data_IF_314987887269
#
_entry.id   IF_314987887269
#
_cell.length_a   1.000
_cell.length_b   1.000
_cell.length_c   1.000
_cell.angle_alpha   90.00
_cell.angle_beta   90.00
_cell.angle_gamma   90.00
#
_symmetry.space_group_name_H-M   'P 1'
#
loop_
_entity.id
_entity.type
_entity.pdbx_description
1 polymer ?
#
# COMPACT_ATOMS: atom_id res chain seq x y z
N UNK A 1 -4.68 59.17 0.34
CA UNK A 1 -3.75 58.46 1.40
C UNK A 1 -4.00 57.11 1.31
N UNK A 2 -3.08 56.17 0.00
CA UNK A 2 -3.53 54.98 -0.05
C UNK A 2 -2.68 53.69 1.34
N UNK A 3 -3.10 53.24 2.25
CA UNK A 3 -2.63 52.49 2.87
C UNK A 3 -1.79 51.00 2.42
N UNK A 4 -0.63 50.91 3.06
CA UNK A 4 0.41 50.02 2.12
C UNK A 4 -0.15 48.41 2.55
N UNK A 5 -0.56 47.63 1.27
CA UNK A 5 -0.68 46.07 1.84
C UNK A 5 0.25 45.52 2.56
N UNK A 6 -0.14 44.67 3.25
CA UNK A 6 0.68 43.33 4.37
C UNK A 6 1.41 42.75 3.37
N UNK A 7 3.01 42.98 3.77
CA UNK A 7 4.31 41.62 3.14
C UNK A 7 3.92 40.92 3.44
N UNK A 8 3.65 39.88 2.54
CA UNK A 8 3.60 38.44 3.26
C UNK A 8 5.04 38.11 2.92
N UNK A 9 5.11 37.51 4.01
CA UNK A 9 6.57 37.49 4.47
C UNK A 9 6.91 35.43 4.10
N UNK A 10 7.75 35.13 2.97
CA UNK A 10 7.98 33.81 2.56
C UNK A 10 8.19 33.26 3.84
N UNK A 11 8.02 32.17 4.05
CA UNK A 11 8.26 31.49 5.19
C UNK A 11 9.95 31.11 4.77
N UNK A 12 10.55 30.97 5.71
CA UNK A 12 12.19 30.78 5.85
C UNK A 12 12.50 29.41 5.00
N UNK A 13 13.25 29.59 3.88
CA UNK A 13 13.38 28.19 3.14
C UNK A 13 14.42 27.21 3.64
N UNK A 14 14.76 27.51 5.09
CA UNK A 14 15.24 26.34 5.73
C UNK A 14 14.45 25.44 6.20
N UNK A 15 12.95 25.79 6.03
CA UNK A 15 11.98 24.86 7.00
C UNK A 15 11.72 23.71 5.86
N UNK A 16 11.94 24.25 4.69
CA UNK A 16 11.78 23.30 3.54
C UNK A 16 12.65 22.25 3.24
N UNK A 17 14.04 22.47 3.71
CA UNK A 17 15.13 21.11 3.54
C UNK A 17 15.08 20.48 4.53
N UNK A 18 14.84 20.22 5.77
CA UNK A 18 15.00 19.01 6.84
C UNK A 18 13.17 18.33 6.52
N UNK A 19 12.33 18.92 5.84
CA UNK A 19 11.11 17.64 5.91
C UNK A 19 11.38 16.83 4.93
N UNK A 20 11.00 15.49 5.91
CA UNK A 20 11.03 14.20 5.62
C UNK A 20 10.10 13.95 4.07
N UNK A 21 10.08 13.15 3.13
CA UNK A 21 9.47 13.58 1.91
C UNK A 21 8.73 11.82 1.98
N UNK A 22 7.37 11.69 1.41
CA UNK A 22 7.37 10.41 1.60
C UNK A 22 6.29 9.84 0.32
N UNK A 23 6.77 9.43 -0.58
CA UNK A 23 5.70 9.50 -2.20
C UNK A 23 5.38 7.76 -1.36
N UNK A 24 3.80 8.21 -2.00
CA UNK A 24 3.11 7.72 -1.74
C UNK A 24 2.18 6.38 -3.02
N UNK A 25 2.33 5.36 -3.12
CA UNK A 25 2.01 4.80 -4.12
C UNK A 25 0.70 3.96 -3.54
N UNK A 26 -0.52 3.78 -4.56
CA UNK A 26 -1.69 2.41 -4.10
C UNK A 26 -1.41 1.35 -4.32
N UNK A 27 -1.69 0.09 -4.08
CA UNK A 27 -1.36 -1.25 -4.37
C UNK A 27 -2.10 -1.76 -5.16
N UNK A 28 -2.09 -1.92 -6.43
CA UNK A 28 -2.81 -2.89 -7.53
C UNK A 28 -2.34 -4.05 -7.76
N UNK A 29 -3.56 -4.89 -7.03
CA UNK A 29 -3.40 -6.37 -7.63
C UNK A 29 -4.11 -7.16 -8.54
N UNK A 30 -3.36 -8.21 -9.04
CA UNK A 30 -4.07 -9.14 -10.22
C UNK A 30 -3.76 -10.42 -10.23
N UNK A 31 -4.39 -11.31 -10.28
CA UNK A 31 -4.18 -12.68 -10.02
C UNK A 31 -4.17 -13.65 -11.19
N UNK A 32 -3.23 -15.00 -12.13
CA UNK A 32 -3.24 -15.26 -12.80
C UNK A 32 -4.72 -15.87 -13.41
N UNK A 33 -5.45 -16.26 -12.90
CA UNK A 33 -7.11 -16.02 -13.47
C UNK A 33 -7.41 -14.78 -14.46
N UNK A 34 -7.34 -13.25 -14.02
CA UNK A 34 -7.74 -12.34 -14.37
C UNK A 34 -7.82 -12.18 -15.86
N UNK A 35 -8.64 -11.31 -16.31
CA UNK A 35 -8.42 -11.26 -17.45
C UNK A 35 -7.45 -10.30 -18.01
N UNK A 36 -7.25 -10.72 -19.38
CA UNK A 36 -5.91 -10.41 -19.47
C UNK A 36 -6.14 -8.39 -20.16
N UNK A 37 -7.22 -7.86 -20.23
CA UNK A 37 -7.63 -6.41 -20.23
C UNK A 37 -7.39 -5.91 -18.96
N UNK A 38 -7.63 -6.70 -17.83
CA UNK A 38 -7.33 -6.59 -16.50
C UNK A 38 -5.38 -6.15 -16.28
N UNK A 39 -5.20 -7.39 -16.44
CA UNK A 39 -3.68 -7.72 -16.10
C UNK A 39 -3.37 -6.46 -17.43
N UNK A 40 -3.47 -6.23 -18.67
CA UNK A 40 -2.59 -5.08 -19.49
C UNK A 40 -2.85 -3.62 -18.62
N UNK A 41 -4.15 -3.05 -17.65
CA UNK A 41 -4.28 -1.93 -17.17
C UNK A 41 -3.42 -2.11 -15.95
N UNK A 42 -3.23 -3.12 -15.24
CA UNK A 42 -2.38 -3.17 -13.86
C UNK A 42 -0.78 -3.06 -14.90
N UNK A 43 -0.57 -3.30 -15.47
CA UNK A 43 1.02 -3.17 -15.97
C UNK A 43 1.19 -1.91 -16.84
N UNK A 44 0.23 -1.06 -17.27
CA UNK A 44 -0.18 0.40 -17.68
C UNK A 44 0.18 0.98 -16.33
N UNK A 45 -0.66 0.35 -15.27
CA UNK A 45 -0.76 1.05 -13.87
C UNK A 45 1.03 1.37 -13.46
N UNK A 46 1.57 0.35 -13.25
CA UNK A 46 3.15 0.18 -12.38
C UNK A 46 3.93 1.00 -13.45
N UNK A 47 3.53 0.84 -14.66
CA UNK A 47 4.62 1.19 -15.67
C UNK A 47 4.42 2.80 -15.57
N UNK A 48 3.12 3.32 -15.14
CA UNK A 48 3.47 4.97 -15.36
C UNK A 48 3.88 5.46 -13.81
N UNK A 49 3.56 4.83 -12.60
CA UNK A 49 3.95 4.85 -11.26
C UNK A 49 5.29 4.73 -11.40
N UNK A 50 5.97 3.87 -11.55
CA UNK A 50 7.52 4.14 -12.46
C UNK A 50 7.88 5.39 -12.72
N UNK A 51 7.31 5.81 -13.86
CA UNK A 51 7.56 6.91 -14.94
C UNK A 51 7.71 8.27 -13.32
N UNK A 52 6.53 8.17 -13.10
CA UNK A 52 6.45 9.35 -12.09
C UNK A 52 7.30 9.42 -10.97
N UNK A 53 7.68 8.45 -10.34
CA UNK A 53 8.95 7.91 -9.26
C UNK A 53 9.76 8.56 -9.60
N UNK A 54 10.83 7.92 -10.80
CA UNK A 54 11.87 8.60 -11.01
C UNK A 54 11.36 10.66 -11.70
N UNK A 55 10.58 10.74 -11.75
CA UNK A 55 10.32 12.05 -11.90
C UNK A 55 10.45 13.08 -10.53
N UNK A 56 9.79 12.13 -9.18
CA UNK A 56 9.84 12.76 -7.89
C UNK A 56 11.17 12.68 -7.31
N UNK A 57 11.86 11.18 -7.78
CA UNK A 57 13.26 11.20 -7.15
C UNK A 57 14.18 12.37 -7.91
N UNK A 58 14.24 12.70 -8.99
CA UNK A 58 14.95 13.31 -9.57
C UNK A 58 15.14 14.95 -8.92
N UNK A 59 13.85 15.26 -8.67
CA UNK A 59 13.34 16.66 -8.15
C UNK A 59 13.45 16.64 -6.50
N UNK A 60 13.01 15.81 -6.07
CA UNK A 60 12.83 15.69 -4.83
C UNK A 60 13.55 15.01 -3.41
N UNK A 61 14.78 14.11 -4.38
CA UNK A 61 15.55 13.34 -3.54
C UNK A 61 15.35 11.74 -3.49
N UNK A 62 16.31 10.86 -4.09
CA UNK A 62 16.31 9.61 -4.21
C UNK A 62 15.52 8.64 -2.56
N UNK A 63 15.00 7.81 -3.15
CA UNK A 63 14.34 6.67 -2.15
C UNK A 63 15.56 6.29 -1.40
N UNK A 64 15.33 6.63 -0.09
CA UNK A 64 15.95 5.76 1.20
C UNK A 64 15.48 4.26 1.76
N UNK A 65 13.96 4.61 2.10
CA UNK A 65 13.76 4.08 2.61
C UNK A 65 12.29 2.93 2.17
N UNK A 66 11.89 2.07 2.12
CA UNK A 66 10.62 1.50 1.02
C UNK A 66 9.78 1.15 2.19
N UNK A 67 8.37 1.32 2.23
CA UNK A 67 7.74 0.95 3.30
C UNK A 67 6.88 -0.07 2.16
N UNK A 68 6.25 -1.26 2.51
CA UNK A 68 5.77 -1.55 1.60
C UNK A 68 4.19 -2.48 2.81
N UNK A 69 3.24 -2.13 2.52
CA UNK A 69 2.39 -2.47 3.27
C UNK A 69 2.49 -4.47 3.24
N UNK A 70 1.66 -5.46 4.53
CA UNK A 70 2.04 -7.05 4.93
C UNK A 70 3.48 -7.43 4.57
N UNK A 71 4.58 -6.53 4.57
CA UNK A 71 5.94 -6.92 4.90
C UNK A 71 6.58 -6.30 6.32
N UNK A 72 6.73 -7.74 7.11
CA UNK A 72 7.41 -7.69 8.36
C UNK A 72 8.66 -8.19 8.25
N UNK A 73 9.33 -8.43 7.18
CA UNK A 73 10.65 -8.49 7.22
C UNK A 73 11.64 -7.84 6.60
N UNK A 74 12.89 -7.25 6.85
CA UNK A 74 13.99 -6.76 5.91
C UNK A 74 14.84 -7.33 5.02
N UNK A 75 15.70 -6.93 3.93
CA UNK A 75 16.22 -7.32 3.41
C UNK A 75 16.21 -8.41 2.06
N UNK A 76 16.86 -9.51 1.92
CA UNK A 76 16.24 -10.33 0.68
C UNK A 76 15.14 -11.03 1.25
N UNK A 77 15.22 -10.80 2.73
CA UNK A 77 13.66 -11.94 3.45
C UNK A 77 12.63 -11.11 2.82
N UNK A 78 12.51 -9.62 2.97
CA UNK A 78 11.70 -9.01 2.27
C UNK A 78 11.05 -8.74 1.22
N UNK A 79 12.31 -8.81 0.75
CA UNK A 79 12.10 -8.86 -1.20
C UNK A 79 11.72 -9.95 -1.82
N UNK A 80 11.66 -10.81 -0.69
CA UNK A 80 11.19 -12.63 -1.40
C UNK A 80 9.29 -12.26 -0.92
N UNK A 81 9.12 -11.60 0.41
CA UNK A 81 7.72 -11.88 0.71
C UNK A 81 7.04 -10.55 -0.17
N UNK A 82 7.20 -9.71 -0.72
CA UNK A 82 7.12 -8.76 -1.78
C UNK A 82 7.19 -9.27 -2.76
N UNK A 83 7.48 -10.20 -3.55
CA UNK A 83 7.78 -11.20 -4.69
C UNK A 83 6.33 -12.13 -4.62
N UNK A 84 6.12 -12.66 -3.41
CA UNK A 84 5.26 -13.56 -3.60
C UNK A 84 3.89 -12.72 -2.90
N UNK A 85 3.51 -11.59 -2.54
CA UNK A 85 2.52 -10.96 -1.99
C UNK A 85 1.97 -10.41 -3.45
N UNK A 86 3.31 -9.16 -3.80
CA UNK A 86 3.15 -8.63 -4.77
C UNK A 86 3.81 -8.28 -6.30
N UNK A 87 4.21 -9.45 -6.92
CA UNK A 87 5.21 -9.57 -7.90
C UNK A 87 5.40 -8.27 -8.98
N UNK A 88 3.81 -7.19 -8.66
CA UNK A 88 4.08 -6.37 -10.25
C UNK A 88 4.86 -4.80 -9.46
N UNK A 89 4.52 -5.02 -7.85
CA UNK A 89 5.17 -4.00 -6.91
C UNK A 89 6.47 -4.12 -6.78
N UNK A 90 7.38 -5.52 -7.36
CA UNK A 90 8.50 -6.03 -6.70
C UNK A 90 9.66 -5.33 -7.76
N UNK A 91 9.05 -5.45 -8.78
CA UNK A 91 10.41 -5.05 -9.78
C UNK A 91 10.77 -3.51 -9.12
N UNK A 92 9.69 -2.47 -8.69
CA UNK A 92 9.69 -1.05 -8.19
C UNK A 92 10.82 -1.11 -6.97
N UNK A 93 10.16 -2.09 -5.92
CA UNK A 93 11.06 -1.84 -4.71
C UNK A 93 12.82 -2.71 -4.68
N UNK A 94 12.68 -3.50 -5.41
CA UNK A 94 13.89 -4.19 -5.72
C UNK A 94 14.93 -3.62 -6.44
N UNK A 95 14.63 -2.55 -7.65
CA UNK A 95 15.45 -1.34 -7.92
C UNK A 95 15.95 -0.83 -7.08
N UNK A 96 14.85 -0.16 -6.41
CA UNK A 96 15.38 0.92 -5.45
C UNK A 96 16.50 0.46 -4.31
N UNK A 97 16.02 -0.68 -3.66
CA UNK A 97 17.41 -1.58 -2.99
C UNK A 97 18.50 -1.28 -3.76
N UNK A 98 18.66 -1.81 -4.83
CA UNK A 98 19.59 -2.17 -5.61
C UNK A 98 20.50 -0.82 -5.24
N UNK A 99 19.83 0.36 -5.72
CA UNK A 99 20.54 1.96 -5.62
C UNK A 99 20.76 1.84 -4.20
N UNK A 100 20.56 1.10 -2.93
CA UNK A 100 21.19 1.30 -1.58
C UNK A 100 19.67 1.78 -1.08
N UNK A 101 18.64 1.66 -1.14
CA UNK A 101 17.47 1.94 -0.38
C UNK A 101 17.03 1.08 0.48
N UNK A 102 16.77 0.99 1.65
CA UNK A 102 16.67 -0.56 2.74
C UNK A 102 14.90 -0.46 2.84
N UNK A 103 14.65 -1.63 2.51
CA UNK A 103 13.57 -1.92 2.71
C UNK A 103 12.88 -2.49 4.48
N UNK A 104 11.72 -1.67 4.90
CA UNK A 104 12.11 -1.77 6.25
C UNK A 104 11.02 -2.69 6.48
N UNK A 105 10.81 -3.27 7.59
CA UNK A 105 9.65 -4.46 8.37
C UNK A 105 8.66 -3.30 8.61
N UNK A 106 7.91 -2.79 8.03
CA UNK A 106 6.72 -2.19 7.99
C UNK A 106 5.64 -2.75 9.17
N UNK A 107 5.33 -3.88 8.97
CA UNK A 107 4.28 -4.52 9.73
C UNK A 107 5.00 -5.39 10.88
N UNK A 108 4.35 -5.17 12.22
CA UNK A 108 4.08 -6.58 12.93
C UNK A 108 3.92 -8.04 12.45
N UNK A 109 4.11 -8.69 12.32
CA UNK A 109 4.02 -10.43 11.83
C UNK A 109 2.62 -11.06 12.37
N UNK A 110 1.94 -10.66 13.60
CA UNK A 110 1.60 -11.07 14.28
C UNK A 110 0.26 -9.90 14.41
N UNK A 111 0.27 -8.76 14.45
CA UNK A 111 -0.68 -7.79 14.42
C UNK A 111 -1.30 -7.43 12.86
N UNK A 112 -0.59 -8.50 11.52
CA UNK A 112 -1.10 -7.88 10.25
C UNK A 112 -2.16 -9.48 10.44
N UNK A 113 -1.40 -10.23 10.83
CA UNK A 113 -2.03 -11.72 10.70
C UNK A 113 -3.49 -11.47 11.17
N UNK A 114 -3.63 -10.60 12.69
CA UNK A 114 -4.57 -10.23 13.07
C UNK A 114 -6.05 -9.68 12.52
N UNK A 115 -5.37 -8.08 11.97
CA UNK A 115 -5.89 -7.99 11.60
C UNK A 115 -6.43 -8.68 9.62
N UNK A 116 -5.89 -9.31 9.37
CA UNK A 116 -6.37 -10.18 8.24
C UNK A 116 -7.17 -11.26 8.77
N UNK A 117 -7.28 -12.11 9.86
CA UNK A 117 -7.64 -12.89 10.30
C UNK A 117 -9.95 -12.17 10.47
N UNK A 118 -9.65 -10.85 11.14
CA UNK A 118 -10.58 -10.16 11.12
C UNK A 118 -11.01 -9.70 10.11
N UNK A 119 -10.44 -9.33 8.93
CA UNK A 119 -11.44 -8.59 7.82
C UNK A 119 -11.45 -10.31 7.16
N UNK A 120 -11.08 -11.05 7.04
CA UNK A 120 -11.80 -12.71 6.63
C UNK A 120 -13.07 -12.81 7.31
N UNK A 121 -13.03 -12.72 8.64
CA UNK A 121 -14.36 -13.16 9.35
C UNK A 121 -15.63 -11.76 8.78
N UNK A 122 -15.19 -10.52 8.64
CA UNK A 122 -15.56 -9.58 8.13
C UNK A 122 -16.19 -9.85 7.00
N UNK A 123 -16.27 -10.70 5.47
CA UNK A 123 -16.26 -10.89 4.40
C UNK A 123 -17.08 -11.80 4.13
N UNK A 124 -17.30 -13.39 5.50
CA UNK A 124 -17.74 -14.63 5.49
C UNK A 124 -19.45 -13.91 6.14
N UNK A 125 -19.71 -12.96 6.49
CA UNK A 125 -20.89 -12.35 6.71
C UNK A 125 -21.83 -12.83 8.15
N UNK A 126 -22.39 -12.62 8.76
CA UNK A 126 -22.65 -13.06 10.05
C UNK A 126 -24.59 -13.55 9.99
N UNK A 127 -25.47 -14.33 10.56
CA UNK A 127 -26.73 -14.45 10.54
C UNK A 127 -27.52 -13.01 11.84
N UNK A 128 -26.08 -13.16 13.07
CA UNK A 128 -26.10 -12.49 14.33
C UNK A 128 -25.44 -10.96 14.34
N UNK A 129 -26.53 -10.21 14.45
CA UNK A 129 -26.03 -8.49 14.16
C UNK A 129 -25.06 -8.50 15.62
N UNK A 130 -25.32 -8.68 16.76
CA UNK A 130 -24.21 -8.99 18.20
C UNK A 130 -22.83 -9.35 17.70
N UNK A 131 -22.90 -10.40 16.94
CA UNK A 131 -21.38 -11.31 16.21
C UNK A 131 -20.81 -10.24 15.12
N UNK A 132 -21.71 -9.62 14.44
CA UNK A 132 -21.42 -8.95 13.32
C UNK A 132 -20.59 -7.83 14.29
N UNK A 133 -21.36 -6.87 15.35
CA UNK A 133 -21.01 -5.92 15.84
C UNK A 133 -19.32 -6.10 17.09
N UNK A 134 -19.43 -7.16 17.20
CA UNK A 134 -18.31 -7.52 17.62
C UNK A 134 -16.89 -7.57 17.05
N UNK A 135 -17.39 -8.33 15.82
CA UNK A 135 -15.76 -8.37 14.95
C UNK A 135 -15.42 -7.12 14.37
N UNK A 136 -16.31 -5.97 13.88
CA UNK A 136 -16.22 -4.76 13.84
C UNK A 136 -15.52 -4.14 14.82
N UNK A 137 -15.74 -4.00 15.98
CA UNK A 137 -15.39 -3.69 16.89
C UNK A 137 -13.40 -3.55 17.08
N UNK A 138 -13.76 -5.28 17.35
CA UNK A 138 -11.99 -5.61 17.35
C UNK A 138 -11.50 -5.77 16.12
N UNK A 139 -12.34 -5.67 14.41
CA UNK A 139 -10.93 -5.20 13.68
C UNK A 139 -10.81 -3.95 13.55
N UNK A 140 -11.84 -2.71 14.17
CA UNK A 140 -11.17 -1.07 14.00
C UNK A 140 -10.12 -1.54 15.06
N UNK A 141 -10.13 -1.73 16.36
CA UNK A 141 -8.87 -1.60 17.41
C UNK A 141 -8.01 -2.49 16.61
N UNK A 142 -7.82 -3.80 15.56
CA UNK A 142 -6.54 -3.79 15.48
C UNK A 142 -6.13 -2.98 14.38
N UNK A 143 -7.18 -2.75 13.18
CA UNK A 143 -6.58 -1.56 12.38
C UNK A 143 -5.31 -0.45 13.11
N UNK A 144 -6.65 0.03 14.02
CA UNK A 144 -5.71 1.19 15.20
C UNK A 144 -4.49 0.90 15.42
N UNK A 145 -3.95 -0.17 16.08
CA UNK A 145 -3.05 -0.83 16.54
C UNK A 145 -1.72 -0.75 15.85
N UNK A 146 -2.27 -1.53 14.36
CA UNK A 146 -1.43 -1.64 13.15
C UNK A 146 -1.23 -0.51 12.82
N UNK A 147 -1.92 0.75 12.20
CA UNK A 147 -1.69 1.76 12.14
C UNK A 147 -1.05 2.55 12.85
N UNK A 148 -0.84 2.95 14.10
CA UNK A 148 -0.16 3.47 15.15
C UNK A 148 1.57 2.75 15.67
N UNK A 149 1.43 0.97 14.93
CA UNK A 149 2.76 0.57 14.67
C UNK A 149 3.31 1.57 13.35
N UNK A 150 2.77 0.72 12.72
CA UNK A 150 3.41 1.56 10.71
C UNK A 150 3.53 2.84 11.13
N UNK A 151 3.37 4.21 11.61
CA UNK A 151 3.55 5.16 11.82
C UNK A 151 4.63 5.36 12.91
N UNK A 152 4.98 4.75 13.70
CA UNK A 152 5.77 4.67 14.65
C UNK A 152 7.36 4.07 14.20
N UNK A 153 7.45 3.08 13.20
CA UNK A 153 8.42 2.27 12.03
C UNK A 153 8.85 3.76 11.68
N UNK A 154 7.78 4.06 10.55
CA UNK A 154 8.00 5.26 9.43
C UNK A 154 8.66 6.14 10.50
N UNK A 155 8.31 6.63 11.54
CA UNK A 155 8.88 7.77 12.69
C UNK A 155 10.27 7.54 12.80
N UNK A 156 10.48 6.25 12.89
CA UNK A 156 11.94 6.03 13.31
C UNK A 156 12.64 5.68 12.80
N UNK A 157 12.46 5.65 11.11
CA UNK A 157 13.05 4.72 9.92
C UNK A 157 13.97 6.12 9.20
N UNK A 158 12.56 7.03 8.86
CA UNK A 158 12.86 8.31 8.36
C UNK A 158 13.35 8.71 8.84
N UNK A 159 14.95 9.19 8.27
CA UNK A 159 15.46 10.66 8.52
C UNK A 159 15.46 11.80 8.39
N UNK A 160 15.96 13.23 8.77
CA UNK A 160 15.57 13.97 8.82
C UNK A 160 16.13 14.52 7.35
N UNK A 161 15.07 14.74 6.48
CA UNK A 161 15.71 15.83 4.67
C UNK A 161 15.20 13.94 3.95
N UNK A 162 15.38 12.91 4.43
CA UNK A 162 15.48 11.84 3.41
C UNK A 162 13.38 11.76 2.64
N UNK A 163 13.53 11.18 1.97
CA UNK A 163 12.67 10.59 1.34
C UNK A 163 12.14 9.14 1.39
N UNK A 164 11.32 8.53 1.66
CA UNK A 164 10.37 7.27 1.65
C UNK A 164 10.13 6.63 0.63
N UNK A 165 9.31 5.84 0.23
CA UNK A 165 8.48 5.30 -0.81
C UNK A 165 7.76 4.23 0.70
N UNK A 166 6.31 4.73 0.34
CA UNK A 166 4.95 3.66 0.82
C UNK A 166 4.34 3.19 -0.40
N UNK A 167 4.57 2.03 -0.43
CA UNK A 167 3.39 1.09 -1.13
C UNK A 167 2.33 0.71 -0.14
N UNK A 168 1.19 1.34 -0.47
CA UNK A 168 -0.34 0.97 0.69
C UNK A 168 -1.94 1.13 -0.24
N UNK A 169 -2.67 0.11 0.40
CA UNK A 169 -3.83 -0.15 -0.36
C UNK A 169 -4.87 1.32 -0.25
N UNK A 170 -5.55 1.32 -0.97
CA UNK A 170 -6.70 2.30 -0.98
C UNK A 170 -7.50 2.93 0.76
N UNK A 171 -7.38 3.72 1.51
CA UNK A 171 -8.51 3.78 1.92
C UNK A 171 -7.55 3.47 3.41
N UNK A 172 -6.17 3.50 3.57
CA UNK A 172 -5.22 3.43 4.31
C UNK A 172 -5.56 4.16 5.92
N UNK A 173 -5.69 5.59 5.97
CA UNK A 173 -6.26 5.80 6.96
C UNK A 173 -5.46 6.38 8.13
N UNK A 174 -4.04 6.04 7.67
CA UNK A 174 -2.69 6.42 8.31
C UNK A 174 -2.90 8.25 8.24
N UNK A 175 -2.07 8.65 9.67
CA UNK A 175 -1.64 9.93 9.61
C UNK A 175 -0.70 9.89 9.99
N UNK A 176 -0.39 10.49 9.54
CA UNK A 176 2.01 11.52 9.45
C UNK A 176 2.06 12.43 9.99
N UNK A 177 3.39 12.37 10.62
CA UNK A 177 3.44 13.37 11.53
C UNK A 177 3.52 14.71 10.10
N UNK A 178 3.23 15.81 11.17
CA UNK A 178 3.21 16.94 10.33
C UNK A 178 4.47 17.36 9.41
N UNK A 179 5.80 17.05 9.89
CA UNK A 179 6.81 16.90 9.17
C UNK A 179 7.39 16.34 8.13
N UNK A 180 6.49 15.34 7.69
CA UNK A 180 6.31 14.61 6.58
C UNK A 180 5.18 15.14 5.51
N UNK A 181 5.87 15.29 4.19
CA UNK A 181 5.55 16.33 3.18
C UNK A 181 5.32 14.60 2.13
N UNK A 182 3.64 14.52 1.90
CA UNK A 182 3.30 13.50 1.10
C UNK A 182 3.11 13.79 -0.09
N UNK A 183 3.47 12.82 -1.03
CA UNK A 183 3.33 13.34 -2.40
C UNK A 183 3.17 11.76 -3.27
N UNK A 184 1.37 11.98 -3.41
CA UNK A 184 1.00 10.87 -3.97
C UNK A 184 0.72 10.85 -5.59
N UNK A 185 1.23 9.78 -5.83
CA UNK A 185 1.86 8.54 -6.98
C UNK A 185 0.38 8.22 -7.71
N UNK A 186 -0.31 8.92 -8.23
CA UNK A 186 -1.58 9.23 -8.46
C UNK A 186 -1.79 9.26 -10.78
N UNK A 187 -1.00 8.18 -11.35
CA UNK A 187 -1.03 7.87 -12.75
C UNK A 187 -2.18 7.85 -13.51
N UNK A 188 -2.75 8.89 -14.24
CA UNK A 188 -3.99 8.76 -14.86
C UNK A 188 -4.32 7.38 -15.00
N UNK A 189 -3.50 6.24 -15.81
CA UNK A 189 -3.65 4.85 -15.75
C UNK A 189 -4.16 4.18 -14.29
N UNK A 190 -4.41 5.20 -13.22
CA UNK A 190 -5.09 4.36 -11.59
C UNK A 190 -6.78 5.02 -11.85
N UNK A 191 -7.11 5.68 -12.50
CA UNK A 191 -8.39 6.21 -12.86
C UNK A 191 -9.08 5.60 -13.76
N UNK A 192 -8.26 5.32 -14.87
CA UNK A 192 -8.80 3.82 -16.15
C UNK A 192 -9.01 3.01 -15.51
N UNK A 193 -8.28 2.84 -14.47
CA UNK A 193 -8.45 0.74 -13.92
C UNK A 193 -9.87 1.07 -12.77
N UNK A 194 -10.02 2.19 -12.27
CA UNK A 194 -11.02 2.05 -11.63
C UNK A 194 -12.37 2.39 -11.72
N UNK A 195 -12.62 2.92 -13.32
CA UNK A 195 -13.26 3.72 -14.32
C UNK A 195 -13.46 1.74 -14.91
N UNK A 196 -12.80 0.74 -15.26
CA UNK A 196 -12.93 -0.22 -15.75
C UNK A 196 -13.40 -1.65 -15.02
N UNK A 197 -13.16 -1.32 -13.68
CA UNK A 197 -13.31 -2.28 -12.49
C UNK A 197 -14.76 -1.36 -12.25
N UNK A 198 -15.70 -0.50 -12.52
CA UNK A 198 -16.83 -0.55 -12.10
C UNK A 198 -17.51 -0.17 -13.18
N UNK A 199 -17.33 -0.49 -14.32
CA UNK A 199 -17.92 -1.28 -15.29
C UNK A 199 -18.21 -2.07 -15.63
N UNK A 200 -17.16 -3.69 -15.36
CA UNK A 200 -17.10 -4.72 -14.76
C UNK A 200 -18.47 -5.21 -14.03
N UNK A 201 -18.20 -4.45 -12.95
CA UNK A 201 -19.27 -4.54 -11.50
C UNK A 201 -20.71 -4.60 -12.48
N UNK A 202 -20.76 -3.46 -13.14
CA UNK A 202 -21.89 -3.10 -13.66
C UNK A 202 -22.66 -3.73 -14.82
N UNK A 203 -21.47 -5.10 -14.88
CA UNK A 203 -22.57 -5.64 -16.26
C UNK A 203 -23.36 -7.09 -15.72
N UNK A 204 -24.35 -6.80 -16.34
CA UNK A 204 -25.42 -8.30 -15.88
C UNK A 204 -24.27 -9.68 -16.36
N UNK A 205 -24.04 -10.47 -15.25
CA UNK A 205 -23.22 -11.60 -15.00
C UNK A 205 -22.27 -11.98 -14.30
N UNK A 206 -21.82 -10.78 -13.43
CA UNK A 206 -20.72 -10.45 -13.08
C UNK A 206 -20.60 -11.27 -11.48
N UNK A 207 -21.61 -11.74 -11.04
CA UNK A 207 -21.50 -12.75 -9.60
C UNK A 207 -21.42 -14.08 -9.71
N UNK A 208 -21.27 -14.56 -10.92
CA UNK A 208 -20.90 -16.07 -10.68
C UNK A 208 -19.38 -15.91 -11.50
N UNK A 209 -18.30 -15.15 -11.53
CA UNK A 209 -17.24 -14.87 -11.67
C UNK A 209 -16.53 -14.64 -9.97
N UNK A 210 -17.26 -13.79 -9.50
CA UNK A 210 -16.71 -13.34 -8.10
C UNK A 210 -16.59 -14.31 -6.94
N UNK A 211 -17.65 -15.30 -7.25
CA UNK A 211 -17.92 -16.48 -6.33
C UNK A 211 -17.03 -17.76 -6.27
N UNK A 212 -16.79 -17.80 -7.45
CA UNK A 212 -15.39 -19.01 -8.19
C UNK A 212 -14.03 -18.23 -7.72
N UNK A 213 -13.71 -17.33 -7.09
CA UNK A 213 -12.55 -16.20 -7.11
C UNK A 213 -12.49 -16.43 -5.39
N UNK A 214 -13.53 -16.46 -4.94
CA UNK A 214 -14.09 -16.44 -3.58
C UNK A 214 -13.57 -17.77 -3.08
N UNK A 215 -14.29 -19.19 -3.31
CA UNK A 215 -14.00 -20.29 -3.14
C UNK A 215 -12.81 -20.70 -3.90
N UNK A 216 -11.55 -20.22 -4.57
CA UNK A 216 -10.73 -20.82 -4.71
C UNK A 216 -9.62 -20.28 -3.87
N UNK A 217 -9.99 -18.73 -3.43
CA UNK A 217 -9.11 -18.20 -2.31
C UNK A 217 -9.25 -18.77 -0.82
N UNK A 218 -9.85 -19.62 -0.63
CA UNK A 218 -10.56 -20.35 0.36
C UNK A 218 -9.95 -21.99 0.21
N UNK A 219 -9.63 -22.36 -0.79
CA UNK A 219 -9.07 -24.09 -1.24
C UNK A 219 -7.46 -23.77 -0.62
N UNK A 220 -7.11 -23.26 -1.25
CA UNK A 220 -5.39 -23.25 -0.64
C UNK A 220 -4.87 -23.50 0.64
N UNK A 221 -5.05 -23.32 1.03
CA UNK A 221 -4.48 -23.75 2.60
C UNK A 221 -4.80 -25.82 3.41
N UNK A 222 -4.88 -25.94 2.02
CA UNK A 222 -5.14 -27.61 2.49
C UNK A 222 -4.45 -28.96 1.59
N UNK A 223 -3.44 -28.50 1.02
CA UNK A 223 -2.58 -29.34 1.10
C UNK A 223 -1.20 -29.57 0.53
N UNK A 224 -0.17 -29.50 1.50
CA UNK A 224 0.91 -30.69 1.53
C UNK A 224 2.02 -30.61 2.74
N UNK A 225 0.85 -31.71 3.23
CA UNK A 225 2.39 -32.47 4.31
C UNK A 225 2.05 -34.29 4.44
N UNK A 226 3.06 -34.47 3.74
CA UNK A 226 3.01 -35.97 3.95
C UNK A 226 3.73 -36.21 2.63
N UNK A 227 4.98 -36.51 2.19
CA UNK A 227 5.51 -38.05 2.78
C UNK A 227 7.22 -38.13 2.77
N UNK A 228 7.62 -38.53 3.41
CA UNK A 228 8.49 -39.14 3.62
C UNK A 228 9.23 -39.77 3.02
N UNK A 229 10.13 -40.10 1.76
CA UNK A 229 11.26 -40.86 2.15
C UNK A 229 12.66 -40.75 1.33
#
# INVERSE_FOLDING_TARGET
MSEPLARVERPAADAYHSRRKLYMVFLVFWHDSAPQEYKDRCAKYWRQVGEQLLNLESKAGAVKHVYHEAIHETGEAGLALVKKFNPSSHDLVAARCADGATLEALEDRELAAEVSDWERFLMMGYSSAKVGDLVRDLYAEAVKRRNEHVVKVMDSTLGAGEAGLLLIGEGHRLQFPSDIEVFSVVPPALDELHRWLRDQANRPGGEEDADAAAEEAAGTDGEKDGEEA
#
